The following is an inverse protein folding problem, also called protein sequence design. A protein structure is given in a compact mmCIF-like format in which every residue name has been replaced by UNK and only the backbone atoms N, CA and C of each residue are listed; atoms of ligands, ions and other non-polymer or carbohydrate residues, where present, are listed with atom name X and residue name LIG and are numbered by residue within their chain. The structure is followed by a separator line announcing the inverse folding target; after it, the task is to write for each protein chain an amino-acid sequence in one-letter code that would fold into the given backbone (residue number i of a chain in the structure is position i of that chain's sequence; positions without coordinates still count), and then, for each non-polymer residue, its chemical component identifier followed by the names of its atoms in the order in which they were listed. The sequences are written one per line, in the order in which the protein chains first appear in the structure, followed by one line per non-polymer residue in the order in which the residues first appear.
data_IF_829161181860
#
_entry.id   IF_829161181860
#
_cell.length_a   1.000
_cell.length_b   1.000
_cell.length_c   1.000
_cell.angle_alpha   90.00
_cell.angle_beta   90.00
_cell.angle_gamma   90.00
#
_symmetry.space_group_name_H-M   'P 1'
#
loop_
_entity.id
_entity.type
_entity.pdbx_description
1 polymer ?
#
# COMPACT_ATOMS: atom_id res chain seq x y z
N UNK A 1 -4.02 -10.56 -17.33
CA UNK A 1 -4.58 -11.36 -15.92
C UNK A 1 -4.59 -10.36 -14.69
N UNK A 2 -5.79 -9.90 -14.09
CA UNK A 2 -5.65 -9.15 -12.94
C UNK A 2 -4.36 -10.47 -11.78
N UNK A 3 -3.65 -9.85 -11.73
CA UNK A 3 -2.53 -10.09 -11.07
C UNK A 3 -2.97 -9.31 -10.00
N UNK A 4 -3.55 -10.77 -8.68
CA UNK A 4 -3.95 -10.34 -7.34
C UNK A 4 -3.11 -9.44 -6.43
N UNK A 5 -3.22 -8.43 -6.03
CA UNK A 5 -2.09 -7.95 -4.87
C UNK A 5 -2.22 -8.68 -3.85
N UNK A 6 -0.77 -8.54 -3.08
CA UNK A 6 -0.64 -8.84 -1.77
C UNK A 6 -1.62 -9.31 -0.75
N UNK A 7 -2.17 -7.74 -0.39
CA UNK A 7 -3.34 -7.74 0.21
C UNK A 7 -4.55 -8.13 -0.07
N UNK A 8 -4.52 -8.68 -1.23
CA UNK A 8 -5.97 -9.55 -1.53
C UNK A 8 -5.94 -10.91 -0.92
N UNK A 9 -4.92 -11.46 -0.43
CA UNK A 9 -4.82 -12.88 0.04
C UNK A 9 -4.63 -12.69 1.48
N UNK A 10 -5.10 -11.71 2.36
CA UNK A 10 -4.87 -10.99 3.57
C UNK A 10 -6.23 -11.58 4.11
N UNK A 11 -6.32 -12.69 5.15
CA UNK A 11 -7.90 -12.43 5.61
C UNK A 11 -8.28 -11.30 6.35
N UNK A 12 -9.75 -11.47 6.43
CA UNK A 12 -10.69 -10.11 6.83
C UNK A 12 -10.28 -9.63 8.40
N UNK A 13 -10.07 -10.21 8.96
CA UNK A 13 -9.61 -9.62 10.48
C UNK A 13 -8.19 -8.85 10.27
N UNK A 14 -7.01 -8.88 9.47
CA UNK A 14 -6.02 -8.60 9.11
C UNK A 14 -5.95 -7.01 7.96
N UNK A 15 -7.29 -6.86 7.70
CA UNK A 15 -7.41 -6.39 6.28
C UNK A 15 -8.28 -4.91 6.35
N UNK A 16 -7.77 -4.51 7.98
CA UNK A 16 -8.20 -3.25 8.26
C UNK A 16 -7.28 -2.07 8.66
N UNK A 17 -5.76 -2.43 8.25
CA UNK A 17 -4.71 -1.28 8.00
C UNK A 17 -5.30 0.06 6.88
N UNK A 18 -4.89 1.58 8.24
CA UNK A 18 -5.34 2.36 7.07
C UNK A 18 -4.54 2.33 6.11
N UNK A 19 -3.04 2.05 5.95
CA UNK A 19 -2.33 2.38 4.42
C UNK A 19 -3.01 0.83 3.66
N UNK A 20 -3.10 -0.05 4.13
CA UNK A 20 -3.11 -1.20 2.89
C UNK A 20 -4.38 -2.13 2.76
N UNK A 21 -5.11 -2.06 4.17
CA UNK A 21 -6.24 -2.71 4.65
C UNK A 21 -7.56 -2.44 3.74
N UNK A 22 -7.98 -3.66 2.82
CA UNK A 22 -9.36 -3.62 1.65
C UNK A 22 -10.24 -3.73 2.28
N UNK A 23 -10.91 -3.39 3.50
CA UNK A 23 -12.04 -3.02 4.51
C UNK A 23 -11.86 -1.76 5.18
N UNK A 24 -11.06 -1.30 5.16
CA UNK A 24 -11.13 0.20 5.59
C UNK A 24 -11.22 1.18 4.24
N UNK A 25 -12.41 1.63 4.70
CA UNK A 25 -13.26 2.37 3.27
C UNK A 25 -12.03 3.81 3.22
N UNK A 26 -11.71 4.43 4.35
CA UNK A 26 -10.80 5.75 4.46
C UNK A 26 -9.92 5.64 4.49
N UNK A 27 -9.32 3.80 4.34
CA UNK A 27 -7.72 3.81 4.10
C UNK A 27 -7.22 4.52 2.69
N UNK A 28 -5.61 4.09 2.84
CA UNK A 28 -5.15 4.67 1.46
C UNK A 28 -5.33 3.14 0.57
N UNK A 29 -5.51 1.84 1.33
CA UNK A 29 -5.93 0.61 0.50
C UNK A 29 -5.02 0.60 -0.97
N UNK A 30 -3.83 0.37 -0.61
CA UNK A 30 -2.60 0.84 -1.07
C UNK A 30 -2.70 -0.94 -1.89
N UNK A 31 -1.78 -1.37 -3.13
CA UNK A 31 -1.81 -2.69 -3.57
C UNK A 31 -0.44 -3.31 -3.98
N UNK A 32 -0.10 -3.89 -3.36
CA UNK A 32 1.53 -4.32 -3.65
C UNK A 32 2.08 -5.60 -4.48
N UNK A 33 2.39 -5.65 -5.54
CA UNK A 33 2.49 -6.42 -6.45
C UNK A 33 4.17 -6.98 -7.06
N UNK A 34 4.18 -7.99 -7.41
CA UNK A 34 5.44 -8.54 -7.49
C UNK A 34 5.78 -7.98 -9.27
N UNK A 35 6.52 -7.11 -9.52
CA UNK A 35 6.99 -7.12 -10.51
C UNK A 35 8.61 -8.02 -11.08
N UNK A 36 8.77 -8.90 -11.27
CA UNK A 36 10.39 -9.12 -11.53
C UNK A 36 10.63 -9.90 -10.00
N UNK A 37 12.04 -9.14 -9.85
CA UNK A 37 12.69 -9.68 -8.48
C UNK A 37 12.55 -8.27 -7.62
N UNK A 38 11.55 -7.49 -7.63
CA UNK A 38 11.06 -6.12 -6.87
C UNK A 38 9.45 -6.27 -6.65
N UNK A 39 9.33 -5.81 -5.66
CA UNK A 39 7.77 -5.26 -5.59
C UNK A 39 7.60 -4.22 -5.69
N UNK A 40 5.89 -3.49 -6.30
CA UNK A 40 5.84 -2.60 -7.01
C UNK A 40 4.63 -2.13 -6.16
N UNK A 41 4.26 -0.66 -6.38
CA UNK A 41 3.03 0.07 -5.30
C UNK A 41 3.28 1.17 -5.97
N UNK A 42 1.68 1.58 -6.57
CA UNK A 42 1.80 2.49 -7.55
C UNK A 42 0.51 3.54 -6.36
N UNK A 43 0.61 4.79 -5.97
CA UNK A 43 -0.54 5.54 -4.97
C UNK A 43 -0.39 7.23 -6.25
N UNK A 44 -1.51 7.45 -6.21
CA UNK A 44 -2.01 9.15 -6.53
C UNK A 44 -2.15 9.55 -5.49
N UNK A 45 -1.96 10.97 -4.65
CA UNK A 45 -1.77 11.39 -3.58
C UNK A 45 -3.01 12.16 -3.86
N UNK A 46 -4.38 12.65 -3.00
CA UNK A 46 -5.26 13.36 -3.03
C UNK A 46 -4.73 15.06 -2.52
N UNK A 47 -5.31 15.77 -3.32
CA UNK A 47 -5.04 17.34 -3.44
C UNK A 47 -4.97 17.68 -1.75
N UNK A 48 -5.27 16.89 -0.82
CA UNK A 48 -5.25 17.14 0.68
C UNK A 48 -4.05 16.65 1.55
N UNK A 49 -3.39 15.36 0.67
CA UNK A 49 -1.99 15.09 1.00
C UNK A 49 -1.46 15.90 0.70
N UNK A 50 -1.28 17.28 0.79
CA UNK A 50 0.00 18.78 0.36
C UNK A 50 0.86 18.73 1.49
N UNK A 51 1.62 19.35 1.82
CA UNK A 51 2.79 19.43 2.59
C UNK A 51 3.19 21.07 2.13
N UNK A 52 3.14 21.61 1.28
CA UNK A 52 3.29 23.13 0.22
C UNK A 52 2.88 22.97 -0.40
N UNK A 53 2.44 23.94 -1.26
CA UNK A 53 1.97 24.29 -3.24
C UNK A 53 3.02 23.34 -4.09
N UNK A 54 2.23 21.73 -4.70
CA UNK A 54 2.67 21.22 -5.53
C UNK A 54 3.88 20.34 -4.96
N UNK A 55 3.98 20.32 -3.30
CA UNK A 55 4.70 18.56 -2.58
C UNK A 55 3.84 18.00 -1.79
N UNK A 56 3.81 16.77 -1.84
CA UNK A 56 3.18 15.87 -0.71
C UNK A 56 3.52 15.78 0.51
N UNK A 57 3.16 15.87 1.65
CA UNK A 57 3.60 15.76 2.90
C UNK A 57 4.36 14.39 3.34
N UNK A 58 5.87 14.81 4.20
CA UNK A 58 5.95 12.87 4.37
C UNK A 58 5.71 12.41 4.77
N UNK A 59 4.73 12.79 5.95
CA UNK A 59 3.96 11.64 6.58
C UNK A 59 2.87 10.54 5.67
N UNK A 60 2.63 10.90 4.25
CA UNK A 60 1.86 10.34 3.76
C UNK A 60 2.95 9.06 3.00
N UNK A 61 3.94 9.91 2.29
CA UNK A 61 5.25 9.08 1.94
C UNK A 61 6.01 8.05 2.95
N UNK A 62 5.92 7.98 3.96
CA UNK A 62 6.51 7.45 5.24
C UNK A 62 5.32 6.15 5.90
N UNK A 63 4.04 6.58 5.31
CA UNK A 63 3.05 5.78 5.64
C UNK A 63 2.83 4.56 4.32
N UNK A 64 3.32 5.38 3.47
CA UNK A 64 3.26 4.64 1.59
C UNK A 64 4.44 3.51 2.02
N UNK A 65 5.71 4.07 2.27
CA UNK A 65 6.64 2.94 2.56
C UNK A 65 6.68 2.29 3.25
N UNK A 66 5.89 2.46 4.32
CA UNK A 66 6.06 1.55 5.54
C UNK A 66 5.08 0.08 5.30
N UNK A 67 4.09 0.72 4.85
CA UNK A 67 2.94 -0.47 4.35
C UNK A 67 3.35 -1.22 3.32
N UNK A 68 3.70 -0.70 2.35
CA UNK A 68 4.23 -1.75 1.42
C UNK A 68 5.54 -2.26 1.60
N UNK A 69 6.21 -1.73 2.44
CA UNK A 69 7.38 -2.78 2.63
C UNK A 69 7.48 -3.68 3.76
N UNK A 70 6.10 -3.68 4.87
CA UNK A 70 5.42 -4.83 5.35
C UNK A 70 5.04 -6.00 4.57
N UNK A 71 4.12 -4.98 3.53
CA UNK A 71 3.44 -6.42 2.47
C UNK A 71 4.64 -6.99 1.62
N UNK A 72 5.44 -6.14 1.79
CA UNK A 72 6.56 -6.71 0.45
C UNK A 72 7.08 -8.30 1.46
N UNK A 73 7.76 -7.84 3.18
CA UNK A 73 7.60 -9.08 3.88
C UNK A 73 7.38 -9.80 4.21
N UNK A 74 6.02 -9.87 4.06
CA UNK A 74 4.70 -10.63 3.94
C UNK A 74 4.69 -11.50 3.09
N UNK A 75 4.76 -11.23 1.93
CA UNK A 75 4.78 -11.82 0.29
C UNK A 75 5.97 -12.65 0.04
N UNK A 76 7.34 -12.12 0.69
CA UNK A 76 8.70 -12.86 0.41
C UNK A 76 8.35 -14.09 0.72
N UNK A 77 7.94 -14.46 2.13
CA UNK A 77 7.83 -15.95 3.06
C UNK A 77 6.77 -16.55 1.68
N UNK A 78 6.37 -16.58 1.07
CA UNK A 78 5.34 -17.19 0.08
C UNK A 78 6.34 -17.46 -1.55
N UNK A 79 7.26 -17.10 -1.55
CA UNK A 79 8.11 -16.63 -2.54
C UNK A 79 9.32 -18.02 -2.92
#
# INVERSE_FOLDING_TARGET
MNQKAFQDYYPDDLSHCYGCGRLNEYGHQIKSYWDGEETVCTFLPEPYHTAIPGFVYGGLIASLIDCHSTATAAAAKYR
#
